data_IF_241040986743
#
_entry.id   IF_241040986743
#
_cell.length_a   1.000
_cell.length_b   1.000
_cell.length_c   1.000
_cell.angle_alpha   90.00
_cell.angle_beta   90.00
_cell.angle_gamma   90.00
#
_symmetry.space_group_name_H-M   'P 1'
#
loop_
_entity.id
_entity.type
_entity.pdbx_description
1 polymer ?
#
# COMPACT_ATOMS: atom_id res chain seq x y z
N UNK A 1 17.35 -6.02 13.94
CA UNK A 1 17.34 -5.37 12.26
C UNK A 1 17.95 -5.82 11.74
N UNK A 2 17.74 -6.41 10.42
CA UNK A 2 18.51 -7.16 9.48
C UNK A 2 18.72 -6.19 8.69
N UNK A 3 20.11 -5.61 8.05
CA UNK A 3 20.71 -5.04 6.79
C UNK A 3 19.73 -5.04 5.79
N UNK A 4 19.53 -3.83 5.13
CA UNK A 4 18.69 -3.85 3.53
C UNK A 4 18.96 -4.87 2.58
N UNK A 5 17.91 -5.69 2.93
CA UNK A 5 18.31 -6.67 1.67
C UNK A 5 18.15 -8.17 2.85
N UNK A 6 18.40 -8.30 4.08
CA UNK A 6 18.22 -9.97 4.45
C UNK A 6 16.68 -10.05 4.85
N UNK A 7 16.38 -11.36 5.03
CA UNK A 7 14.95 -11.74 5.14
C UNK A 7 15.53 -13.28 5.83
N UNK A 8 14.97 -12.89 7.12
CA UNK A 8 14.73 -14.30 8.12
C UNK A 8 13.37 -14.49 8.33
N UNK A 9 13.44 -15.84 7.71
CA UNK A 9 11.66 -16.34 8.27
C UNK A 9 12.37 -17.33 9.64
N UNK A 10 10.95 -17.52 10.56
CA UNK A 10 11.07 -18.44 11.71
C UNK A 10 10.27 -18.96 11.90
N UNK A 11 10.21 -20.09 12.57
CA UNK A 11 8.84 -20.92 12.58
C UNK A 11 8.78 -20.65 14.23
N UNK A 12 7.59 -20.35 14.24
CA UNK A 12 6.96 -19.35 15.44
C UNK A 12 5.05 -20.13 15.92
N UNK A 13 4.96 -20.91 17.01
CA UNK A 13 3.80 -21.46 17.53
C UNK A 13 3.43 -22.21 16.37
N UNK A 14 3.91 -22.89 15.98
CA UNK A 14 3.51 -24.08 14.39
C UNK A 14 3.59 -23.21 13.03
N UNK A 15 3.31 -21.75 12.93
CA UNK A 15 3.53 -20.70 12.04
C UNK A 15 5.07 -20.53 11.60
N UNK A 16 5.13 -20.01 9.71
CA UNK A 16 6.14 -19.03 9.63
C UNK A 16 5.85 -18.00 9.75
N UNK A 17 6.84 -16.93 10.32
CA UNK A 17 7.04 -15.36 10.51
C UNK A 17 8.13 -14.67 9.68
N UNK A 18 7.73 -13.47 9.49
CA UNK A 18 9.21 -12.91 9.14
C UNK A 18 9.42 -12.11 10.31
N UNK A 19 10.85 -11.30 10.34
CA UNK A 19 11.91 -11.31 11.56
C UNK A 19 11.14 -10.54 12.42
N UNK A 20 9.69 -9.39 12.58
CA UNK A 20 8.69 -8.90 13.22
C UNK A 20 7.96 -9.69 14.07
N UNK A 21 7.85 -11.05 13.66
CA UNK A 21 6.69 -11.76 14.02
C UNK A 21 5.60 -12.03 12.83
N UNK A 22 5.24 -11.40 11.71
CA UNK A 22 4.13 -11.10 11.18
C UNK A 22 4.24 -12.37 10.09
N UNK A 23 2.58 -12.77 10.12
CA UNK A 23 2.48 -14.32 9.59
C UNK A 23 3.01 -14.15 8.10
N UNK A 24 4.14 -15.37 7.75
CA UNK A 24 4.03 -15.66 6.50
C UNK A 24 4.01 -16.81 5.81
N UNK A 25 3.40 -16.58 4.47
CA UNK A 25 2.47 -17.53 3.62
C UNK A 25 3.93 -19.01 3.54
N UNK A 26 3.14 -19.82 3.77
CA UNK A 26 3.60 -21.18 4.08
C UNK A 26 3.73 -21.62 2.82
N UNK A 27 2.87 -21.67 1.76
CA UNK A 27 2.87 -21.93 0.07
C UNK A 27 4.13 -21.63 -0.10
N UNK A 28 4.55 -19.99 0.08
CA UNK A 28 5.50 -19.44 -0.36
C UNK A 28 7.28 -20.26 0.14
N UNK A 29 6.88 -20.35 1.20
CA UNK A 29 7.79 -21.36 1.88
C UNK A 29 8.28 -22.59 1.35
N UNK A 30 7.18 -23.08 1.27
CA UNK A 30 7.45 -24.15 0.74
C UNK A 30 7.74 -24.00 -0.45
N UNK A 31 7.06 -23.66 -1.44
CA UNK A 31 7.62 -23.37 -2.69
C UNK A 31 8.75 -23.32 -3.01
N UNK A 32 9.16 -22.36 -2.16
CA UNK A 32 11.10 -21.81 -2.31
C UNK A 32 11.47 -23.00 -2.21
N UNK A 33 11.30 -23.91 -0.62
CA UNK A 33 12.26 -24.87 -0.02
C UNK A 33 12.24 -26.49 -1.30
N UNK A 34 11.24 -26.57 -1.83
CA UNK A 34 10.82 -27.56 -3.16
C UNK A 34 11.67 -26.67 -3.95
N UNK A 35 11.95 -26.15 -4.35
CA UNK A 35 12.67 -25.81 -5.40
C UNK A 35 13.84 -25.46 -5.42
N UNK A 36 14.75 -25.45 -3.98
CA UNK A 36 16.05 -25.98 -4.11
C UNK A 36 16.55 -27.01 -3.97
N UNK A 37 15.18 -28.12 -3.08
CA UNK A 37 15.67 -29.36 -2.81
C UNK A 37 15.79 -30.01 -4.49
N UNK A 38 15.29 -29.41 -5.50
CA UNK A 38 14.89 -29.94 -7.05
C UNK A 38 16.04 -29.38 -7.87
N UNK A 39 17.27 -28.26 -7.20
CA UNK A 39 18.66 -28.31 -7.76
C UNK A 39 19.22 -29.62 -8.65
N UNK A 40 19.60 -29.09 -9.80
CA UNK A 40 20.06 -30.41 -10.70
C UNK A 40 21.40 -29.97 -11.25
N UNK A 41 22.38 -30.24 -10.46
CA UNK A 41 23.86 -29.51 -10.95
C UNK A 41 24.14 -30.39 -12.60
N UNK A 42 24.73 -29.24 -13.25
CA UNK A 42 24.60 -29.46 -14.91
C UNK A 42 26.40 -29.83 -15.09
N UNK A 43 26.56 -28.90 -14.61
CA UNK A 43 28.33 -28.95 -14.64
C UNK A 43 29.20 -28.60 -13.62
N UNK A 44 30.19 -28.70 -13.24
CA UNK A 44 31.27 -28.23 -12.53
C UNK A 44 31.49 -27.19 -13.00
N UNK A 45 32.25 -26.23 -12.52
CA UNK A 45 32.81 -25.05 -13.08
C UNK A 45 34.32 -24.98 -12.59
N UNK A 46 34.69 -24.17 -11.62
CA UNK A 46 35.56 -23.48 -10.89
C UNK A 46 35.89 -23.33 -9.46
N UNK A 47 37.20 -23.83 -9.21
CA UNK A 47 37.66 -24.24 -8.01
C UNK A 47 38.80 -23.18 -7.90
N UNK A 48 38.95 -22.46 -8.52
CA UNK A 48 39.98 -21.31 -8.73
C UNK A 48 39.02 -20.10 -7.91
N UNK A 49 39.76 -19.27 -6.88
CA UNK A 49 39.10 -17.92 -6.42
C UNK A 49 38.82 -17.03 -7.01
N UNK A 50 39.42 -16.83 -7.71
CA UNK A 50 40.04 -15.67 -8.52
C UNK A 50 39.08 -15.27 -9.88
N UNK A 51 38.27 -16.63 -9.62
CA UNK A 51 36.87 -16.72 -10.84
C UNK A 51 35.89 -15.99 -10.32
N UNK A 52 35.69 -16.37 -8.78
CA UNK A 52 34.25 -16.64 -8.76
C UNK A 52 33.55 -15.31 -8.87
N UNK A 53 34.23 -13.86 -8.49
CA UNK A 53 33.08 -12.98 -8.89
C UNK A 53 32.81 -12.77 -10.13
N UNK A 54 33.30 -13.41 -11.32
CA UNK A 54 32.96 -13.58 -12.77
C UNK A 54 31.26 -14.31 -13.07
N UNK A 55 31.56 -15.50 -11.82
CA UNK A 55 30.34 -16.04 -11.26
C UNK A 55 29.26 -15.42 -10.40
N UNK A 56 29.65 -14.46 -9.57
CA UNK A 56 28.75 -13.99 -8.74
C UNK A 56 29.02 -14.81 -7.62
N UNK A 57 29.73 -15.61 -7.15
CA UNK A 57 29.93 -17.01 -5.83
C UNK A 57 30.73 -17.00 -5.10
N UNK A 58 31.68 -15.44 -4.44
CA UNK A 58 32.68 -15.36 -3.43
C UNK A 58 31.98 -14.95 -2.58
N UNK A 59 32.59 -15.26 -1.06
CA UNK A 59 31.77 -14.89 -0.11
C UNK A 59 31.73 -13.73 0.32
N UNK A 60 30.52 -13.27 0.30
CA UNK A 60 29.93 -11.72 1.07
C UNK A 60 30.50 -10.59 1.88
N UNK A 61 31.47 -11.95 2.52
CA UNK A 61 32.43 -11.17 3.72
C UNK A 61 33.47 -11.08 3.81
N UNK A 62 33.95 -11.41 2.55
CA UNK A 62 35.73 -11.66 1.84
C UNK A 62 35.89 -9.53 1.65
N UNK A 63 37.38 -9.33 1.38
CA UNK A 63 38.16 -7.95 0.66
C UNK A 63 37.63 -8.04 -1.11
N UNK A 64 37.11 -9.46 -1.42
CA UNK A 64 36.83 -9.29 -2.97
C UNK A 64 35.78 -8.96 -3.54
N UNK A 65 34.89 -8.10 -2.57
CA UNK A 65 33.73 -7.53 -3.04
C UNK A 65 33.90 -6.26 -3.64
N UNK A 66 34.86 -6.11 -5.02
CA UNK A 66 35.43 -5.34 -5.99
C UNK A 66 33.76 -4.83 -6.20
N UNK A 67 33.32 -3.31 -6.09
CA UNK A 67 32.05 -2.30 -6.32
C UNK A 67 31.15 -2.24 -7.34
N UNK A 68 32.13 -3.18 -8.92
CA UNK A 68 31.68 -3.26 -9.81
C UNK A 68 30.55 -4.95 -9.77
N UNK A 69 31.16 -5.78 -8.91
CA UNK A 69 30.62 -7.02 -9.31
C UNK A 69 29.30 -7.40 -8.62
N UNK A 70 28.45 -8.28 -9.22
CA UNK A 70 27.37 -8.45 -8.37
C UNK A 70 27.78 -9.61 -7.03
N UNK A 71 26.84 -8.61 -6.35
CA UNK A 71 26.87 -9.84 -4.49
C UNK A 71 26.26 -11.12 -4.57
N UNK A 72 26.58 -12.39 -4.11
CA UNK A 72 25.91 -13.36 -4.51
C UNK A 72 24.59 -13.36 -3.59
N UNK A 73 23.59 -13.90 -3.66
CA UNK A 73 22.41 -13.95 -2.63
C UNK A 73 22.38 -15.40 -1.71
N UNK A 74 23.03 -14.85 -0.51
CA UNK A 74 23.06 -15.95 0.43
C UNK A 74 21.81 -16.52 0.97
N UNK A 75 21.34 -18.24 1.12
CA UNK A 75 20.65 -18.97 1.50
C UNK A 75 21.01 -19.52 2.48
N UNK A 76 20.74 -19.37 3.68
CA UNK A 76 20.94 -20.19 4.87
C UNK A 76 19.35 -21.21 5.40
N UNK A 77 19.77 -22.39 5.41
CA UNK A 77 18.85 -23.56 6.12
C UNK A 77 19.12 -23.41 7.39
N UNK A 78 18.50 -23.34 8.75
CA UNK A 78 18.78 -23.86 9.94
C UNK A 78 17.94 -24.71 10.73
N UNK A 79 18.21 -25.21 11.60
CA UNK A 79 17.48 -26.56 12.32
C UNK A 79 16.66 -25.98 13.35
N UNK A 80 16.09 -26.51 14.52
CA UNK A 80 16.04 -25.53 15.53
C UNK A 80 16.63 -25.62 16.84
N UNK A 81 17.62 -26.12 16.80
CA UNK A 81 18.94 -25.37 17.28
C UNK A 81 20.00 -24.34 16.76
N UNK A 82 19.55 -23.19 16.29
CA UNK A 82 19.79 -22.67 15.31
C UNK A 82 21.19 -23.17 14.39
N UNK A 83 20.92 -24.16 14.24
CA UNK A 83 22.74 -24.80 13.71
C UNK A 83 22.51 -24.41 11.61
N UNK A 84 23.27 -24.40 11.09
CA UNK A 84 22.91 -24.39 9.95
C UNK A 84 23.27 -25.67 9.22
N UNK A 85 22.02 -25.78 8.74
CA UNK A 85 22.04 -27.39 7.60
C UNK A 85 22.12 -27.53 6.57
N UNK A 86 22.11 -26.29 5.48
CA UNK A 86 22.57 -25.85 4.54
C UNK A 86 22.75 -24.47 3.91
N UNK A 87 23.59 -24.23 3.05
CA UNK A 87 23.70 -22.83 2.73
C UNK A 87 24.45 -22.98 1.58
N UNK A 88 23.87 -22.03 0.84
CA UNK A 88 23.98 -21.71 -0.50
C UNK A 88 24.50 -20.15 -0.82
N UNK A 89 25.69 -20.07 -1.82
CA UNK A 89 25.74 -18.74 -2.61
C UNK A 89 24.98 -18.73 -3.99
N UNK A 90 24.43 -17.85 -4.03
CA UNK A 90 23.63 -17.92 -5.49
C UNK A 90 23.51 -16.93 -6.30
N UNK A 91 25.16 -17.02 -7.85
CA UNK A 91 25.45 -15.96 -7.88
C UNK A 91 24.53 -15.67 -9.58
N UNK A 92 25.53 -15.21 -10.70
CA UNK A 92 24.46 -15.08 -11.76
C UNK A 92 23.59 -15.70 -12.62
N UNK A 93 22.79 -15.64 -12.90
CA UNK A 93 21.71 -16.09 -13.41
C UNK A 93 22.26 -16.13 -15.26
N UNK A 94 21.39 -17.95 -15.25
CA UNK A 94 21.77 -18.09 -17.45
C UNK A 94 19.98 -18.02 -17.93
N UNK A 95 19.69 -18.08 -18.84
CA UNK A 95 18.82 -18.28 -19.44
C UNK A 95 18.52 -20.14 -19.21
N UNK A 96 16.96 -20.16 -19.12
CA UNK A 96 16.42 -21.54 -19.20
C UNK A 96 16.55 -22.07 -17.46
N UNK A 97 16.31 -21.22 -16.67
CA UNK A 97 16.40 -21.60 -15.58
C UNK A 97 17.88 -21.80 -14.95
N UNK A 98 18.94 -20.95 -15.18
CA UNK A 98 20.08 -22.05 -14.86
C UNK A 98 21.19 -20.78 -14.03
N UNK A 99 21.51 -21.20 -13.04
CA UNK A 99 22.40 -20.55 -12.11
C UNK A 99 23.97 -20.79 -11.73
N UNK A 100 24.63 -19.97 -11.13
CA UNK A 100 26.27 -20.14 -10.69
C UNK A 100 26.04 -20.53 -9.08
N UNK A 101 26.20 -21.49 -9.02
CA UNK A 101 25.75 -21.70 -7.28
C UNK A 101 27.93 -22.43 -6.15
N UNK A 102 27.44 -22.24 -5.25
CA UNK A 102 28.89 -22.44 -4.47
C UNK A 102 28.34 -22.43 -2.97
N UNK A 103 28.64 -23.88 -3.00
CA UNK A 103 28.71 -24.25 -0.93
C UNK A 103 29.28 -23.42 0.12
N UNK A 104 29.17 -22.46 0.81
CA UNK A 104 30.05 -21.76 1.55
C UNK A 104 31.13 -22.60 2.19
N UNK A 105 32.50 -21.54 2.15
CA UNK A 105 33.56 -22.79 2.48
C UNK A 105 34.40 -23.75 1.67
N UNK A 106 33.43 -24.47 0.35
CA UNK A 106 33.70 -25.13 -0.58
C UNK A 106 34.43 -24.35 -1.80
N UNK A 107 35.88 -24.73 -2.26
CA UNK A 107 36.13 -24.10 -3.03
C UNK A 107 35.68 -24.53 -4.42
N UNK A 108 34.65 -26.12 -4.73
CA UNK A 108 34.05 -26.15 -6.16
C UNK A 108 32.93 -25.39 -6.55
N UNK A 109 32.43 -24.25 -7.36
CA UNK A 109 31.12 -23.70 -7.77
C UNK A 109 30.59 -24.72 -9.11
N UNK A 110 29.79 -24.77 -9.03
CA UNK A 110 28.56 -25.49 -9.68
C UNK A 110 27.98 -24.71 -11.07
N UNK A 111 27.31 -25.17 -11.77
CA UNK A 111 26.05 -24.49 -12.76
C UNK A 111 25.23 -25.65 -12.40
N UNK A 112 24.05 -25.19 -11.84
CA UNK A 112 22.85 -25.58 -11.94
C UNK A 112 21.74 -25.35 -12.42
N UNK A 113 20.42 -26.49 -12.70
CA UNK A 113 19.27 -25.94 -13.34
C UNK A 113 17.94 -26.20 -12.24
N UNK A 114 17.14 -25.28 -12.30
CA UNK A 114 15.94 -24.90 -11.17
C UNK A 114 15.26 -23.61 -11.02
N UNK A 115 14.70 -23.30 -10.16
CA UNK A 115 13.60 -22.12 -9.93
C UNK A 115 14.01 -21.53 -8.76
N UNK A 116 15.55 -21.04 -9.48
CA UNK A 116 16.32 -20.34 -8.17
C UNK A 116 16.02 -18.42 -8.09
N UNK A 117 14.33 -18.42 -8.24
CA UNK A 117 13.99 -17.30 -7.95
C UNK A 117 13.73 -16.76 -6.66
N UNK A 118 14.40 -16.62 -5.53
CA UNK A 118 14.83 -16.53 -4.38
C UNK A 118 14.51 -14.57 -4.37
N UNK A 119 13.49 -14.52 -3.61
CA UNK A 119 13.52 -12.62 -3.54
C UNK A 119 13.26 -12.56 -1.44
N UNK A 120 13.98 -11.57 -1.74
CA UNK A 120 14.16 -10.80 -0.81
C UNK A 120 13.53 -9.98 0.17
N UNK A 121 12.79 -9.35 -0.72
CA UNK A 121 11.73 -8.81 -0.33
C UNK A 121 10.30 -9.29 0.19
N UNK A 122 10.56 -8.52 1.60
CA UNK A 122 9.24 -9.20 2.29
C UNK A 122 7.72 -9.57 1.98
N UNK A 123 7.43 -8.69 0.79
CA UNK A 123 6.19 -8.63 0.42
C UNK A 123 5.58 -9.78 -0.37
N UNK A 124 6.60 -10.41 -0.80
CA UNK A 124 7.27 -12.06 -1.80
C UNK A 124 6.74 -12.77 -0.08
N UNK A 125 6.60 -13.04 0.39
CA UNK A 125 6.47 -13.88 1.74
C UNK A 125 5.03 -13.71 3.01
N UNK A 126 4.19 -12.95 2.36
CA UNK A 126 3.17 -12.65 3.16
C UNK A 126 1.96 -12.15 2.67
N UNK A 127 1.20 -12.53 2.99
CA UNK A 127 -0.61 -12.19 2.44
C UNK A 127 -0.39 -10.68 2.36
N UNK A 128 -0.51 -9.86 1.09
CA UNK A 128 0.02 -8.45 0.66
C UNK A 128 -1.72 -7.46 0.71
N UNK A 129 -2.51 -8.30 0.73
CA UNK A 129 -4.07 -8.29 1.20
C UNK A 129 -4.40 -8.21 2.36
N UNK A 130 -4.40 -6.58 3.14
CA UNK A 130 -4.79 -6.22 4.02
C UNK A 130 -6.95 -6.90 4.78
N UNK A 131 -6.65 -5.81 3.48
CA UNK A 131 -8.64 -5.63 4.36
C UNK A 131 -8.92 -5.65 2.76
N UNK A 132 -10.20 -6.10 2.47
CA UNK A 132 -11.26 -6.38 1.35
C UNK A 132 -12.55 -5.90 1.40
N UNK A 133 -13.07 -4.87 1.89
CA UNK A 133 -14.28 -4.67 2.34
C UNK A 133 -15.25 -4.46 0.91
N UNK A 134 -16.18 -5.23 0.54
CA UNK A 134 -17.73 -4.94 -0.31
C UNK A 134 -18.08 -3.38 -0.54
N UNK A 135 -18.26 -3.06 -1.55
CA UNK A 135 -18.46 -1.39 -1.86
C UNK A 135 -20.16 -1.73 -0.94
N UNK A 136 -20.76 -2.18 -1.73
CA UNK A 136 -22.43 -2.22 -1.34
C UNK A 136 -22.59 -2.73 0.38
N UNK A 137 -21.42 -2.69 1.37
CA UNK A 137 -20.93 -2.80 2.47
C UNK A 137 -21.18 -1.65 3.41
N UNK A 138 -20.79 -0.44 2.40
CA UNK A 138 -20.43 0.92 3.59
C UNK A 138 -21.34 1.69 3.15
N UNK A 139 -22.21 2.30 4.60
CA UNK A 139 -22.92 2.98 4.51
C UNK A 139 -22.46 4.61 4.74
N UNK A 140 -22.03 4.69 5.61
CA UNK A 140 -21.21 6.38 5.86
C UNK A 140 -19.96 6.33 6.20
N UNK A 141 -18.96 7.51 5.81
CA UNK A 141 -17.57 7.43 6.29
C UNK A 141 -17.88 8.91 6.78
N UNK A 142 -16.76 8.83 8.03
CA UNK A 142 -16.56 10.07 9.02
C UNK A 142 -15.12 10.25 8.96
N UNK A 143 -14.24 11.29 8.28
CA UNK A 143 -12.39 11.70 8.24
C UNK A 143 -12.47 12.41 9.44
N UNK A 144 -11.54 12.36 10.14
CA UNK A 144 -11.05 13.11 11.58
C UNK A 144 -10.05 13.64 11.13
N UNK A 145 -10.08 14.72 11.49
CA UNK A 145 -8.26 15.53 11.28
C UNK A 145 -8.37 16.78 12.51
N UNK A 146 -6.86 16.83 13.21
CA UNK A 146 -6.91 17.75 14.22
C UNK A 146 -7.95 18.95 14.22
N UNK A 147 -8.36 19.38 12.93
CA UNK A 147 -8.62 20.89 12.68
C UNK A 147 -9.94 20.84 11.56
N UNK A 148 -9.94 19.37 11.08
CA UNK A 148 -11.44 19.02 10.23
C UNK A 148 -12.20 17.37 10.31
N UNK A 149 -13.51 17.86 10.13
CA UNK A 149 -14.25 16.47 10.28
C UNK A 149 -15.20 16.63 8.84
N UNK A 150 -14.92 15.50 8.27
CA UNK A 150 -15.24 15.49 6.83
C UNK A 150 -16.56 14.21 7.21
N UNK A 151 -17.82 14.69 6.44
CA UNK A 151 -18.83 13.49 6.79
C UNK A 151 -19.25 13.32 5.47
N UNK A 152 -19.02 11.47 4.52
CA UNK A 152 -19.61 11.16 3.43
C UNK A 152 -20.52 10.38 3.81
N UNK A 153 -21.23 10.30 2.72
CA UNK A 153 -22.91 9.46 2.66
C UNK A 153 -23.35 9.54 1.25
N UNK A 154 -24.55 8.78 1.39
CA UNK A 154 -25.39 8.89 0.29
C UNK A 154 -26.56 10.31 0.58
N UNK A 155 -26.64 11.33 -0.22
CA UNK A 155 -27.39 12.26 -0.01
C UNK A 155 -29.62 12.39 0.20
N UNK A 156 -29.13 11.08 -0.32
CA UNK A 156 -30.77 10.16 0.07
C UNK A 156 -30.57 8.93 0.02
N UNK A 157 -32.00 7.98 0.40
CA UNK A 157 -31.96 6.82 0.23
C UNK A 157 -31.83 5.77 -1.44
N UNK A 158 -31.98 7.16 -2.14
CA UNK A 158 -31.91 6.43 -3.51
C UNK A 158 -30.97 7.20 -4.49
N UNK A 159 -29.81 7.51 -3.81
CA UNK A 159 -28.82 8.15 -4.06
C UNK A 159 -27.76 7.53 -4.26
N UNK A 160 -26.89 6.40 -5.24
CA UNK A 160 -25.71 5.77 -5.51
C UNK A 160 -24.54 6.69 -5.32
N UNK A 161 -24.30 8.04 -4.79
CA UNK A 161 -23.04 8.64 -4.78
C UNK A 161 -22.67 9.21 -3.27
N UNK A 162 -21.63 8.99 -2.94
CA UNK A 162 -21.10 9.60 -1.50
C UNK A 162 -21.33 11.12 -2.24
N UNK A 163 -21.61 11.95 -1.08
CA UNK A 163 -21.23 13.17 -1.52
C UNK A 163 -20.91 13.71 0.06
N UNK A 164 -20.88 15.36 0.53
CA UNK A 164 -20.37 15.55 1.50
C UNK A 164 -21.29 16.35 2.22
N UNK A 165 -21.77 15.92 3.34
CA UNK A 165 -23.18 16.10 3.80
C UNK A 165 -22.74 17.46 5.14
N UNK A 166 -21.59 17.25 5.25
CA UNK A 166 -21.22 18.53 6.49
C UNK A 166 -20.27 19.52 5.43
N UNK A 167 -20.81 20.17 4.03
CA UNK A 167 -19.93 21.14 3.32
C UNK A 167 -19.85 21.94 3.83
N UNK A 168 -18.80 23.03 4.06
CA UNK A 168 -19.01 24.77 4.13
C UNK A 168 -19.76 25.62 3.22
N UNK A 169 -20.97 26.40 3.73
CA UNK A 169 -21.50 27.55 2.52
C UNK A 169 -20.75 27.77 1.70
N UNK A 170 -19.63 28.19 1.55
CA UNK A 170 -18.19 29.08 1.03
C UNK A 170 -17.75 28.14 0.43
N UNK A 171 -17.84 26.62 0.06
CA UNK A 171 -17.77 25.90 -0.87
C UNK A 171 -18.14 24.82 -1.49
N UNK A 172 -17.80 24.52 -2.81
CA UNK A 172 -18.76 23.40 -4.00
C UNK A 172 -17.67 22.43 -3.90
N UNK A 173 -18.48 21.14 -3.96
CA UNK A 173 -17.83 19.92 -4.34
C UNK A 173 -16.88 20.04 -5.67
N UNK A 174 -15.84 19.03 -5.47
CA UNK A 174 -15.56 19.35 -7.31
C UNK A 174 -16.25 18.61 -8.40
N UNK A 175 -16.61 17.53 -7.81
CA UNK A 175 -17.57 16.81 -9.22
C UNK A 175 -18.58 16.33 -8.13
N UNK A 176 -19.65 15.84 -8.79
CA UNK A 176 -20.82 14.64 -8.49
C UNK A 176 -20.06 13.45 -7.27
N UNK A 177 -20.54 13.24 -6.34
CA UNK A 177 -19.93 12.02 -5.63
C UNK A 177 -18.40 11.76 -5.55
N UNK A 178 -18.09 13.07 -5.06
CA UNK A 178 -16.66 13.27 -5.08
C UNK A 178 -16.27 12.68 -3.59
N UNK A 179 -17.11 12.16 -2.76
CA UNK A 179 -16.52 10.66 -1.66
C UNK A 179 -16.27 9.35 -2.35
N UNK A 180 -17.08 9.28 -3.34
CA UNK A 180 -17.07 7.99 -3.81
C UNK A 180 -15.13 7.09 -3.85
N UNK A 181 -14.63 7.65 -3.92
CA UNK A 181 -13.16 6.95 -4.06
C UNK A 181 -12.66 6.39 -2.58
N UNK A 182 -13.09 7.74 -1.56
CA UNK A 182 -13.33 7.80 -0.14
C UNK A 182 -13.90 6.22 0.42
N UNK A 183 -15.19 6.42 -0.03
CA UNK A 183 -16.01 5.60 0.47
C UNK A 183 -15.55 4.15 0.07
N UNK A 184 -15.37 3.97 -0.83
CA UNK A 184 -14.70 2.55 -1.17
C UNK A 184 -13.32 2.26 -1.47
N UNK A 185 -12.69 2.92 -0.54
CA UNK A 185 -11.51 3.01 -0.20
C UNK A 185 -10.59 1.46 0.62
N UNK A 186 -11.28 1.19 1.14
CA UNK A 186 -11.31 -0.55 1.94
C UNK A 186 -12.04 -1.22 1.27
N UNK A 187 -12.02 -1.20 -0.17
CA UNK A 187 -12.61 -2.21 -0.96
C UNK A 187 -11.20 -2.98 -1.60
N UNK A 188 -9.95 -2.56 -1.55
CA UNK A 188 -8.86 -3.51 -1.49
C UNK A 188 -7.95 -2.32 -0.88
N UNK A 189 -7.20 -2.99 -0.01
CA UNK A 189 -5.77 -2.50 0.62
C UNK A 189 -5.24 -3.62 1.01
N UNK A 190 -3.65 -3.29 0.20
CA UNK A 190 -2.44 -3.91 -0.04
C UNK A 190 -1.13 -3.14 0.75
N UNK A 191 -0.37 -4.29 1.43
CA UNK A 191 0.47 -3.44 2.65
C UNK A 191 1.92 -3.65 1.49
N UNK A 192 2.74 -2.68 1.21
CA UNK A 192 3.91 -2.88 0.90
C UNK A 192 4.86 -3.12 1.85
N UNK A 193 4.76 -2.96 3.39
CA UNK A 193 5.18 -3.34 4.35
C UNK A 193 4.71 -3.53 5.44
N UNK A 194 5.61 -3.89 6.28
CA UNK A 194 4.25 -4.44 7.84
C UNK A 194 5.47 -4.26 9.30
N UNK A 195 4.92 -3.47 9.85
CA UNK A 195 5.55 -3.47 11.40
C UNK A 195 4.63 -3.49 12.63
N UNK A 196 5.06 -3.87 13.96
CA UNK A 196 4.26 -4.25 15.26
C UNK A 196 4.24 -2.02 15.22
N UNK A 197 2.64 -2.79 15.78
CA UNK A 197 1.99 -1.10 15.62
C UNK A 197 2.62 -0.32 16.97
N UNK A 198 2.97 -0.79 18.24
CA UNK A 198 4.02 0.07 18.67
C UNK A 198 5.36 0.21 18.16
N UNK A 199 5.24 0.33 17.23
CA UNK A 199 7.03 0.99 16.03
C UNK A 199 6.62 2.13 15.50
N UNK A 200 5.49 2.49 15.24
CA UNK A 200 4.56 3.81 14.71
C UNK A 200 3.72 4.04 15.50
N UNK A 201 4.12 5.78 15.53
CA UNK A 201 3.72 6.97 16.59
C UNK A 201 2.48 7.41 15.43
N UNK A 202 1.08 7.21 15.84
CA UNK A 202 -0.27 7.37 15.30
C UNK A 202 -1.03 8.79 16.03
N UNK A 203 -0.52 9.27 16.76
CA UNK A 203 -0.94 10.36 17.84
C UNK A 203 -1.14 11.51 16.54
N UNK A 204 -0.86 12.39 15.89
CA UNK A 204 -1.29 12.94 14.78
C UNK A 204 -1.96 12.57 13.50
N UNK A 205 -2.51 11.51 13.41
CA UNK A 205 -2.73 10.03 12.88
C UNK A 205 -4.12 10.59 12.04
N UNK A 206 -4.43 11.11 10.77
CA UNK A 206 -5.77 11.27 10.36
C UNK A 206 -7.14 10.05 10.94
N UNK A 207 -8.30 10.24 11.33
CA UNK A 207 -8.48 8.82 12.07
C UNK A 207 -10.15 9.01 10.63
N UNK A 208 -9.99 7.77 9.80
CA UNK A 208 -11.32 7.21 9.35
C UNK A 208 -12.06 6.37 9.97
N UNK A 209 -12.99 6.56 9.75
CA UNK A 209 -14.51 5.48 9.83
C UNK A 209 -15.07 4.88 9.21
N UNK A 210 -15.16 3.94 8.57
CA UNK A 210 -16.28 3.18 7.71
C UNK A 210 -17.80 2.50 8.56
N UNK A 211 -18.76 2.77 8.44
CA UNK A 211 -19.94 2.55 9.08
C UNK A 211 -20.28 1.57 8.09
N UNK A 212 -20.21 0.40 8.44
CA UNK A 212 -20.89 -0.93 7.63
C UNK A 212 -22.11 -1.13 7.80
N UNK A 213 -23.35 -2.17 6.44
CA UNK A 213 -24.56 -2.25 6.60
C UNK A 213 -25.13 -3.22 8.12
N UNK A 214 -24.01 -3.97 8.29
CA UNK A 214 -24.47 -4.87 9.62
C UNK A 214 -23.64 -3.94 11.44
N UNK A 215 -23.73 -2.47 11.10
CA UNK A 215 -23.40 -2.02 12.24
C UNK A 215 -21.91 -1.88 12.57
N UNK A 216 -21.13 -3.01 12.13
CA UNK A 216 -19.94 -2.71 12.69
C UNK A 216 -18.69 -1.29 11.55
N UNK A 217 -18.27 -1.09 12.93
CA UNK A 217 -17.47 0.42 12.26
C UNK A 217 -15.81 -0.02 11.91
N UNK A 218 -15.19 0.25 10.79
CA UNK A 218 -14.02 0.05 10.43
C UNK A 218 -13.14 1.00 10.86
N UNK A 219 -12.30 1.21 11.61
CA UNK A 219 -11.80 2.90 12.17
C UNK A 219 -10.22 2.35 11.56
N UNK A 220 -9.50 3.21 10.94
CA UNK A 220 -8.36 3.72 10.23
C UNK A 220 -7.72 4.93 10.75
N UNK A 221 -6.63 4.65 11.25
CA UNK A 221 -5.63 5.48 11.81
C UNK A 221 -4.49 5.74 10.26
N UNK A 222 -4.40 6.46 9.84
CA UNK A 222 -3.59 6.94 8.82
C UNK A 222 -2.79 8.38 9.34
N UNK A 223 -1.71 7.95 8.95
CA UNK A 223 0.06 8.41 8.62
C UNK A 223 0.63 8.80 7.77
N UNK A 224 0.30 9.97 7.44
CA UNK A 224 0.87 10.27 6.16
C UNK A 224 2.49 10.61 5.95
N UNK A 225 3.37 9.90 5.17
CA UNK A 225 4.95 9.88 5.12
C UNK A 225 4.87 10.50 3.26
N UNK A 226 6.14 11.19 3.00
CA UNK A 226 6.05 11.63 1.53
C UNK A 226 5.83 10.78 0.31
N UNK A 227 6.08 9.55 0.73
CA UNK A 227 6.01 8.68 -0.55
C UNK A 227 4.88 7.63 -0.05
N UNK A 228 4.11 7.19 1.07
CA UNK A 228 3.90 6.57 1.43
C UNK A 228 2.88 6.71 2.37
N UNK A 229 2.07 5.85 3.49
CA UNK A 229 1.66 6.32 4.53
C UNK A 229 1.46 5.15 5.40
N UNK A 230 1.61 5.03 6.95
CA UNK A 230 1.42 4.21 7.83
C UNK A 230 0.05 3.94 8.53
N UNK A 231 -0.62 3.09 8.21
CA UNK A 231 -1.85 2.36 8.60
C UNK A 231 -1.98 1.79 9.88
N UNK A 232 -2.74 1.38 10.77
CA UNK A 232 -3.67 1.13 11.74
C UNK A 232 -5.00 1.09 11.50
N UNK A 233 -5.29 -0.44 11.81
CA UNK A 233 -7.15 -0.59 11.28
C UNK A 233 -7.33 -1.36 12.76
N UNK A 234 -8.58 -1.23 13.11
CA UNK A 234 -9.49 -1.91 14.44
C UNK A 234 -10.73 -1.93 13.66
N UNK A 235 -11.43 -3.36 13.84
CA UNK A 235 -13.02 -3.48 13.70
C UNK A 235 -13.64 -3.28 15.08
N UNK A 236 -14.80 -2.45 14.81
CA UNK A 236 -15.59 -2.05 16.31
C UNK A 236 -16.91 -2.23 16.26
N UNK A 237 -17.56 -3.63 17.17
CA UNK A 237 -18.77 -3.96 17.13
C UNK A 237 -19.54 -2.69 17.39
N UNK A 238 -20.81 -2.86 16.85
CA UNK A 238 -22.33 -1.85 17.27
C UNK A 238 -22.33 -2.41 19.00
N UNK A 239 -22.93 -1.56 20.00
CA UNK A 239 -23.49 -1.74 21.02
C UNK A 239 -24.48 -2.98 21.31
N UNK A 240 -25.59 -3.05 20.39
CA UNK A 240 -26.54 -4.34 19.88
C UNK A 240 -26.23 -5.23 19.09
N UNK A 241 -24.62 -5.36 18.51
CA UNK A 241 -24.43 -6.74 17.97
C UNK A 241 -24.78 -7.93 17.91
N UNK A 242 -25.34 -8.30 16.57
CA UNK A 242 -25.26 -9.59 16.20
C UNK A 242 -24.16 -10.53 16.48
N UNK A 243 -24.21 -11.90 16.62
CA UNK A 243 -23.58 -12.79 16.65
C UNK A 243 -22.44 -12.99 15.22
N UNK A 244 -22.73 -12.88 14.32
CA UNK A 244 -22.20 -12.93 13.13
C UNK A 244 -21.10 -11.49 12.95
N UNK A 245 -21.55 -10.13 13.37
CA UNK A 245 -21.00 -8.91 13.86
C UNK A 245 -19.53 -9.04 15.15
N UNK A 246 -19.72 -9.92 15.71
CA UNK A 246 -19.19 -10.26 16.77
C UNK A 246 -17.96 -11.08 16.26
N UNK A 247 -18.31 -12.22 15.67
CA UNK A 247 -17.11 -13.20 14.95
C UNK A 247 -16.30 -12.62 13.50
N UNK A 248 -17.35 -11.45 13.05
CA UNK A 248 -16.45 -10.43 11.89
C UNK A 248 -15.39 -9.88 12.76
N UNK A 249 -15.38 -9.29 13.57
CA UNK A 249 -14.74 -8.49 14.77
C UNK A 249 -13.71 -8.92 15.10
N UNK A 250 -13.65 -10.33 15.50
CA UNK A 250 -12.87 -10.98 16.23
C UNK A 250 -11.43 -11.10 15.46
N UNK A 251 -12.39 -11.98 14.15
CA UNK A 251 -11.59 -12.34 12.84
C UNK A 251 -10.87 -10.96 12.91
N UNK A 252 -10.93 -10.12 12.05
CA UNK A 252 -10.36 -9.07 12.08
C UNK A 252 -9.47 -8.45 12.54
N UNK A 253 -9.65 -8.15 13.43
CA UNK A 253 -8.96 -7.92 15.00
C UNK A 253 -7.59 -9.12 14.88
N UNK A 254 -8.25 -9.94 15.05
CA UNK A 254 -6.67 -11.04 15.41
C UNK A 254 -5.81 -11.27 14.04
N UNK A 255 -6.03 -10.50 12.96
CA UNK A 255 -5.60 -10.38 11.82
C UNK A 255 -4.51 -9.25 11.73
N UNK A 256 -5.48 -8.09 11.67
CA UNK A 256 -5.13 -6.77 11.96
C UNK A 256 -4.29 -6.12 13.17
N UNK A 257 -4.97 -6.48 14.72
CA UNK A 257 -4.93 -5.73 15.85
C UNK A 257 -3.14 -6.81 16.13
N UNK A 258 -2.49 -5.17 16.46
CA UNK A 258 -1.25 -5.04 16.86
C UNK A 258 -0.10 -5.15 15.52
N UNK A 259 -0.38 -4.80 14.56
CA UNK A 259 0.44 -4.34 13.44
C UNK A 259 -0.33 -2.97 12.66
N UNK A 260 1.18 -2.31 12.55
CA UNK A 260 0.87 -1.33 11.44
C UNK A 260 1.01 -1.63 10.23
N UNK A 261 0.10 -1.45 8.56
CA UNK A 261 0.95 -1.80 7.51
C UNK A 261 1.43 0.07 6.97
N UNK A 262 2.17 -0.23 5.79
CA UNK A 262 2.81 0.23 5.34
C UNK A 262 1.86 0.12 3.96
N UNK A 263 1.17 1.71 3.19
CA UNK A 263 0.54 1.31 1.90
C UNK A 263 1.03 2.60 1.61
N UNK A 264 0.84 2.21 0.12
CA UNK A 264 1.16 3.28 -1.01
C UNK A 264 0.31 4.61 -1.08
N UNK A 265 1.11 6.33 -1.00
CA UNK A 265 0.32 7.50 -0.72
C UNK A 265 -1.10 7.74 -1.12
N UNK A 266 -1.07 7.40 -2.39
CA UNK A 266 -2.25 7.42 -3.25
C UNK A 266 -3.18 6.74 -2.77
N UNK A 267 -3.11 5.60 -1.96
CA UNK A 267 -4.23 4.70 -1.41
C UNK A 267 -4.61 5.94 0.11
N UNK A 268 -3.38 6.12 1.18
CA UNK A 268 -4.08 6.50 1.82
C UNK A 268 -4.58 8.16 1.74
N UNK A 269 -3.94 8.48 0.66
CA UNK A 269 -4.61 10.02 0.38
C UNK A 269 -6.89 9.81 0.08
N UNK A 270 -6.98 8.66 0.00
CA UNK A 270 -8.26 8.01 -0.25
C UNK A 270 -9.11 8.04 1.38
N UNK A 271 -8.05 7.74 2.43
CA UNK A 271 -8.13 7.16 3.81
C UNK A 271 -7.81 8.08 4.86
N UNK A 272 -7.01 9.33 4.11
CA UNK A 272 -6.79 10.28 4.72
C UNK A 272 -7.63 11.53 4.09
N UNK A 273 -8.43 11.91 3.26
CA UNK A 273 -8.91 12.85 2.70
C UNK A 273 -9.49 14.27 3.03
N UNK A 274 -9.22 15.25 2.31
CA UNK A 274 -9.08 16.57 2.92
C UNK A 274 -9.99 17.53 2.36
N UNK A 275 -10.96 18.29 3.35
CA UNK A 275 -11.65 19.66 2.51
C UNK A 275 -11.47 20.26 0.86
N UNK A 276 -10.28 20.21 1.15
CA UNK A 276 -9.20 20.84 -0.03
C UNK A 276 -9.40 20.06 -1.27
N UNK A 277 -9.28 18.93 -1.24
CA UNK A 277 -9.11 18.23 -1.98
C UNK A 277 -10.38 17.69 -2.52
N UNK A 278 -11.23 17.61 -1.70
CA UNK A 278 -12.56 17.48 -2.12
C UNK A 278 -13.40 18.83 -2.38
N UNK A 279 -13.04 19.63 -2.68
CA UNK A 279 -14.02 21.49 -2.95
C UNK A 279 -13.08 22.38 -3.49
N UNK A 280 -13.97 22.86 -3.84
CA UNK A 280 -13.55 24.59 -4.79
C UNK A 280 -14.23 25.71 -3.91
N UNK A 281 -13.48 26.74 -3.68
CA UNK A 281 -14.63 27.71 -3.81
C UNK A 281 -15.48 27.93 -4.26
N UNK A 282 -16.75 28.44 -3.79
CA UNK A 282 -17.99 29.02 -4.49
C UNK A 282 -17.65 30.11 -5.57
N UNK A 283 -17.69 30.29 -6.80
CA UNK A 283 -17.28 31.77 -7.71
C UNK A 283 -18.51 32.99 -6.50
N UNK A 284 -17.71 33.65 -6.44
CA UNK A 284 -18.43 35.10 -5.59
C UNK A 284 -19.48 35.02 -6.98
N UNK A 285 -20.66 35.56 -6.58
CA UNK A 285 -21.87 36.41 -7.43
C UNK A 285 -21.28 37.88 -7.83
N UNK A 286 -20.65 38.03 -8.27
CA UNK A 286 -20.21 39.59 -9.26
C UNK A 286 -21.87 39.84 -9.29
N UNK A 287 -22.24 40.69 -8.01
CA UNK A 287 -23.49 41.31 -8.44
C UNK A 287 -24.00 41.72 -9.72
N UNK A 288 -24.78 41.25 -9.96
CA UNK A 288 -25.48 41.47 -11.31
C UNK A 288 -25.40 42.98 -11.63
N UNK A 289 -24.35 43.81 -12.60
CA UNK A 289 -24.79 44.98 -12.97
C UNK A 289 -26.16 45.80 -13.64
N UNK A 290 -26.85 45.96 -12.58
CA UNK A 290 -28.26 46.09 -13.12
C UNK A 290 -27.97 46.83 -14.94
N UNK A 291 -29.79 46.64 -15.65
CA UNK A 291 -29.49 46.98 -16.66
C UNK A 291 -28.92 47.94 -17.05
N UNK A 292 -27.95 48.03 -17.76
CA UNK A 292 -27.63 49.66 -18.60
C UNK A 292 -29.06 50.48 -18.48
N UNK A 293 -28.54 51.70 -18.21
CA UNK A 293 -30.33 52.76 -18.67
C UNK A 293 -29.95 52.76 -19.90
N UNK A 294 -31.34 53.19 -20.52
CA UNK A 294 -31.85 52.99 -21.60
C UNK A 294 -31.31 54.46 -22.27
N UNK A 295 -31.22 53.99 -23.63
CA UNK A 295 -30.66 55.02 -24.66
C UNK A 295 -31.23 56.13 -24.39
N UNK A 296 -30.76 57.17 -24.23
CA UNK A 296 -31.44 58.51 -24.77
C UNK A 296 -31.64 58.84 -26.18
N UNK A 297 -33.05 58.85 -26.55
CA UNK A 297 -33.01 58.90 -28.59
C UNK A 297 -32.39 60.13 -28.54
N UNK A 298 -31.28 60.44 -29.11
CA UNK A 298 -30.50 61.49 -29.91
C UNK A 298 -31.74 61.71 -31.18
N UNK A 299 -32.30 62.59 -31.10
CA UNK A 299 -32.76 62.91 -32.43
C UNK A 299 -32.23 63.16 -34.14
N UNK A 300 -32.87 62.58 -35.00
CA UNK A 300 -31.90 62.83 -36.33
C UNK A 300 -32.10 64.22 -36.73
N UNK A 301 -30.71 64.73 -37.16
CA UNK A 301 -30.75 65.84 -37.45
C UNK A 301 -31.27 66.63 -38.64
N UNK A 302 -31.88 67.37 -38.70
CA UNK A 302 -33.13 68.12 -40.38
C UNK A 302 -32.20 68.02 -41.66
N UNK A 303 -33.16 67.22 -42.08
CA UNK A 303 -32.90 67.07 -43.91
C UNK A 303 -32.86 68.88 -44.37
N UNK A 304 -31.72 68.68 -45.15
CA UNK A 304 -31.61 70.17 -45.98
C UNK A 304 -32.64 70.38 -47.50
N UNK A 305 -33.66 70.81 -47.07
CA UNK A 305 -33.70 71.41 -48.23
C UNK A 305 -33.67 72.67 -49.43
N UNK A 306 -33.47 72.16 -50.38
CA UNK A 306 -33.21 72.30 -51.86
C UNK A 306 -33.82 73.46 -52.36
N UNK A 307 -33.44 74.78 -52.89
CA UNK A 307 -33.72 75.69 -53.77
C UNK A 307 -33.36 77.00 -53.37
N UNK A 308 -32.45 77.66 -54.39
CA UNK A 308 -32.40 77.90 -55.41
C UNK A 308 -32.87 78.99 -55.75
N UNK A 309 -32.30 80.20 -56.39
CA UNK A 309 -32.74 82.13 -56.50
C UNK A 309 -31.74 82.85 -56.03
#
# INVERSE_FOLDING_TARGET
>A
DAPEGDLDLRRESGAWVIENGYPATFEQVKKTLVAIADLEIIEEKTSNPERYARLGVQDPTGDDAGDDQPSPRVLSLFDDSGAVVASLLIGKTEPGGRAYVRVPGQATSWLVEGDLTLQATRTTWVETEVLAIGRDRIRSVVIEHPDQTIILGPNSETDTNFDILNLPPDLAPLRDGVGNNTAYALSYVALTDVAPVGDVDFTDAARGTWQLDNGVAIVVWTRMEDDHAWIRIEAVAPDDATQDALDEVESLNGRLGGWAFRIAAFKAGYLAETLERLTKAKPVEEGAVGPAAPWEDEAPPPVPTGGGG
#
